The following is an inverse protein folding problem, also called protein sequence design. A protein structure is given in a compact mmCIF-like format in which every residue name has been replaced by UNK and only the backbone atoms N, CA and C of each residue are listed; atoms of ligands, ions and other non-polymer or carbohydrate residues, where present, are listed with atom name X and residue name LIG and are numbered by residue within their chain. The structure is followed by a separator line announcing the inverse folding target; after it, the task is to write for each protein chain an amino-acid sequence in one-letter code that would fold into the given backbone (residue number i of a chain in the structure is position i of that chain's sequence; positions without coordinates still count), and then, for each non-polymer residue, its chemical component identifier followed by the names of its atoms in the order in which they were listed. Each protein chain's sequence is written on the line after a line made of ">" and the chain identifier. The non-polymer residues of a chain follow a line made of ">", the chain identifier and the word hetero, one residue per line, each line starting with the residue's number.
data_IF_481157410523
#
_entry.id   IF_481157410523
#
_cell.length_a   1.000
_cell.length_b   1.000
_cell.length_c   1.000
_cell.angle_alpha   90.00
_cell.angle_beta   90.00
_cell.angle_gamma   90.00
#
_symmetry.space_group_name_H-M   'P 1'
#
loop_
_entity.id
_entity.type
_entity.pdbx_description
1 polymer ?
#
# COMPACT_ATOMS: atom_id res chain seq x y z
N UNK A 1 -3.92 25.75 -0.18
CA UNK A 1 -3.52 25.38 -0.64
C UNK A 1 -3.77 24.49 -0.28
N UNK A 2 -3.85 24.02 -0.03
CA UNK A 2 -3.23 23.25 0.16
C UNK A 2 -4.11 22.50 0.10
N UNK A 3 -4.53 22.33 -0.19
CA UNK A 3 -5.23 21.14 -0.48
C UNK A 3 -4.84 20.58 -1.26
N UNK A 4 -4.62 20.53 -0.51
CA UNK A 4 -3.59 19.96 -1.65
C UNK A 4 -3.22 18.49 -1.25
N UNK A 5 -2.93 18.20 0.27
CA UNK A 5 -2.52 17.72 0.50
C UNK A 5 -3.49 16.61 0.23
N UNK A 6 -4.19 16.58 0.26
CA UNK A 6 -5.55 15.21 -0.70
C UNK A 6 -5.21 15.00 -1.37
N UNK A 7 -4.88 15.94 -2.13
CA UNK A 7 -4.46 14.88 -4.07
C UNK A 7 -3.24 14.40 -3.86
N UNK A 8 -2.93 13.85 -2.68
CA UNK A 8 -1.48 13.17 -2.69
C UNK A 8 -1.69 12.09 -2.83
N UNK A 9 -2.59 11.31 -2.68
CA UNK A 9 -3.02 10.09 -2.30
C UNK A 9 -3.08 9.86 -4.04
N UNK A 10 -2.30 8.36 -4.19
CA UNK A 10 -2.42 8.02 -5.17
C UNK A 10 -2.63 5.96 -5.11
N UNK A 11 -3.42 5.75 -6.14
CA UNK A 11 -3.59 4.26 -6.56
C UNK A 11 -2.29 3.64 -6.80
N UNK A 12 -1.87 2.84 -6.11
CA UNK A 12 -0.79 2.15 -6.42
C UNK A 12 -1.36 0.50 -7.16
N UNK A 13 -0.29 0.69 -8.30
CA UNK A 13 -0.13 -0.97 -8.70
C UNK A 13 0.91 -1.68 -7.82
N UNK A 14 0.98 -3.20 -8.11
CA UNK A 14 1.84 -3.89 -7.20
C UNK A 14 3.27 -3.38 -7.62
N UNK A 15 3.85 -3.00 -9.11
CA UNK A 15 4.78 -2.67 -9.08
C UNK A 15 5.59 -1.60 -7.71
N UNK A 16 4.44 -0.75 -8.02
CA UNK A 16 4.87 0.33 -6.96
C UNK A 16 4.65 0.05 -5.85
N UNK A 17 4.25 -0.98 -5.37
CA UNK A 17 3.81 -1.28 -3.82
C UNK A 17 5.14 -2.17 -3.70
N UNK A 18 5.58 -2.97 -4.47
CA UNK A 18 6.97 -3.74 -4.60
C UNK A 18 8.22 -2.61 -4.14
N UNK A 19 8.47 -1.38 -4.61
CA UNK A 19 9.09 -0.81 -4.89
C UNK A 19 9.29 0.34 -3.55
N UNK A 20 7.94 0.66 -2.99
CA UNK A 20 8.33 1.28 -1.91
C UNK A 20 8.49 0.41 -0.40
N UNK A 21 8.24 -0.69 -1.06
CA UNK A 21 7.92 -1.43 0.48
C UNK A 21 9.42 -2.65 0.26
N UNK A 22 9.91 -2.49 -0.81
CA UNK A 22 10.94 -3.70 -1.06
C UNK A 22 10.60 -5.33 -0.56
N UNK A 23 9.53 -5.68 -0.94
CA UNK A 23 9.34 -6.83 -0.49
C UNK A 23 8.49 -7.40 -2.11
N UNK A 24 9.02 -8.47 -2.33
CA UNK A 24 8.42 -9.18 -3.19
C UNK A 24 7.08 -9.28 -3.83
N UNK A 25 6.98 -9.73 -5.33
CA UNK A 25 5.31 -9.92 -5.62
C UNK A 25 4.71 -11.13 -4.80
N UNK A 26 5.59 -12.13 -4.25
CA UNK A 26 4.90 -13.17 -3.72
C UNK A 26 4.54 -13.18 -2.11
N UNK A 27 5.33 -12.54 -1.66
CA UNK A 27 5.67 -11.78 -0.28
C UNK A 27 4.30 -10.97 0.02
N UNK A 28 4.24 -9.99 -1.13
CA UNK A 28 3.06 -9.19 -0.47
C UNK A 28 1.79 -10.03 -0.56
N UNK A 29 1.34 -10.74 -1.84
CA UNK A 29 0.81 -11.45 -2.10
C UNK A 29 -0.29 -12.72 -0.27
N UNK A 30 1.37 -13.08 0.22
CA UNK A 30 1.04 -14.13 0.80
C UNK A 30 0.72 -13.32 2.47
N UNK A 31 1.76 -11.95 2.68
CA UNK A 31 0.89 -10.96 3.43
C UNK A 31 -0.47 -10.43 3.84
N UNK A 32 -1.07 -10.28 2.39
CA UNK A 32 -2.34 -9.89 2.02
C UNK A 32 -3.16 -11.13 2.64
N UNK A 33 -2.84 -12.27 2.23
CA UNK A 33 -3.99 -13.58 2.80
C UNK A 33 -3.46 -13.80 4.33
N UNK A 34 -2.74 -13.53 4.41
CA UNK A 34 -2.50 -13.40 5.93
C UNK A 34 -2.95 -12.32 7.15
N UNK A 35 -3.29 -11.57 5.93
CA UNK A 35 -4.28 -10.28 6.58
C UNK A 35 -2.62 -9.48 7.58
N UNK A 36 -2.04 -9.68 7.43
CA UNK A 36 -0.82 -8.75 7.38
C UNK A 36 0.07 -7.73 6.88
N UNK A 37 -0.82 -7.65 5.90
CA UNK A 37 -0.66 -6.34 4.91
C UNK A 37 -1.83 -5.65 4.36
N UNK A 38 -1.86 -4.78 4.56
CA UNK A 38 -3.57 -3.45 3.77
C UNK A 38 -3.37 -4.23 2.32
N UNK A 39 -4.92 -4.64 2.98
CA UNK A 39 -5.67 -5.42 1.66
C UNK A 39 -6.12 -4.24 0.36
N UNK A 40 -5.65 -4.94 -1.06
CA UNK A 40 -6.10 -4.10 -1.80
C UNK A 40 -7.31 -3.91 -2.22
N UNK A 41 -7.50 -2.71 -3.02
CA UNK A 41 -8.73 -2.06 -3.27
C UNK A 41 -8.90 -2.47 -4.77
N UNK A 42 -9.96 -3.05 -5.07
CA UNK A 42 -10.40 -3.33 -6.58
C UNK A 42 -11.08 -2.26 -7.50
N UNK A 43 -10.14 -1.38 -8.63
CA UNK A 43 -11.33 -0.60 -9.31
C UNK A 43 -12.09 -0.75 -10.37
N UNK A 44 -12.90 -0.26 -10.83
CA UNK A 44 -14.18 -0.78 -11.16
C UNK A 44 -14.07 -1.00 -12.82
N UNK A 45 -12.73 0.13 -13.21
CA UNK A 45 -12.49 -0.26 -14.81
C UNK A 45 -11.13 0.31 -15.14
N UNK A 46 -10.71 -0.60 -15.43
CA UNK A 46 -10.48 -2.16 -15.67
C UNK A 46 -10.45 -2.94 -14.23
N UNK A 47 -10.64 -4.28 -14.31
CA UNK A 47 -10.23 -4.43 -13.14
C UNK A 47 -9.38 -4.83 -13.04
N UNK A 48 -8.70 -4.05 -11.62
CA UNK A 48 -7.03 -3.44 -11.04
C UNK A 48 -7.23 -3.45 -9.51
N UNK A 49 -6.53 -4.41 -9.02
CA UNK A 49 -5.92 -4.46 -7.95
C UNK A 49 -5.30 -3.13 -7.68
N UNK A 50 -5.51 -2.13 -6.83
CA UNK A 50 -4.40 -1.47 -6.53
C UNK A 50 -4.40 -0.81 -4.83
N UNK A 51 -3.72 -0.23 -4.46
CA UNK A 51 -3.72 0.55 -2.90
C UNK A 51 -3.68 1.93 -3.27
N UNK A 52 -4.26 1.97 -1.73
CA UNK A 52 -4.29 3.42 -1.69
C UNK A 52 -2.75 3.95 -1.54
N UNK A 53 -2.16 4.77 -2.02
CA UNK A 53 -0.95 5.12 -1.18
C UNK A 53 -0.51 5.45 -0.07
N UNK A 54 -1.41 6.42 0.77
CA UNK A 54 -1.37 6.60 2.17
C UNK A 54 -1.57 5.58 3.15
N UNK A 55 -2.20 4.53 2.41
CA UNK A 55 -2.11 3.41 3.30
C UNK A 55 -1.01 2.70 3.02
N UNK A 56 -0.30 2.38 2.35
CA UNK A 56 1.14 1.57 2.05
C UNK A 56 1.99 1.98 2.55
N UNK A 57 1.96 4.01 2.68
CA UNK A 57 2.89 4.39 3.67
C UNK A 57 2.99 4.50 5.17
N UNK A 58 1.91 4.10 5.83
CA UNK A 58 1.25 3.85 6.70
C UNK A 58 1.59 3.03 7.61
N UNK A 59 1.78 1.61 6.74
CA UNK A 59 2.51 0.43 7.04
C UNK A 59 3.73 0.38 7.43
N UNK A 60 4.51 0.87 6.07
CA UNK A 60 5.51 0.91 5.95
C UNK A 60 6.28 1.34 7.51
N UNK A 61 5.35 2.86 7.80
CA UNK A 61 6.00 3.73 8.78
C UNK A 61 5.65 2.93 10.06
N UNK A 62 4.58 1.93 9.97
CA UNK A 62 4.16 1.16 11.44
C UNK A 62 5.37 0.31 11.21
N UNK A 63 6.00 -0.78 10.39
CA UNK A 63 7.04 -1.26 10.39
C UNK A 63 8.32 -0.90 10.83
N UNK A 64 8.68 0.31 10.43
CA UNK A 64 9.90 0.67 11.16
C UNK A 64 9.96 1.42 11.95
N UNK A 65 9.04 1.56 12.66
CA UNK A 65 8.74 2.27 14.04
C UNK A 65 8.03 1.62 15.08
N UNK A 66 6.38 1.15 14.58
CA UNK A 66 5.37 0.69 15.39
C UNK A 66 6.14 -0.55 16.34
N UNK A 67 6.54 -1.14 15.80
CA UNK A 67 7.08 -2.59 15.92
C UNK A 67 7.84 -2.52 17.46
N UNK A 68 8.51 -1.11 18.12
CA UNK A 68 9.45 -1.05 19.10
C UNK A 68 8.38 -0.53 20.13
N UNK A 69 7.89 -0.16 20.06
CA UNK A 69 6.77 -0.17 21.32
C UNK A 69 6.50 -1.26 21.87
#
# INVERSE_FOLDING_TARGET
>A
MSQVSNSSVKLLRLPAVMEMTGISESSVYRLVREKKFPQPVHVAVPKMTVWPSDVIEQWVQDQLGGGIT
#
